data_IF_775548173205
#
_entry.id   IF_775548173205
#
_cell.length_a   1.000
_cell.length_b   1.000
_cell.length_c   1.000
_cell.angle_alpha   90.00
_cell.angle_beta   90.00
_cell.angle_gamma   90.00
#
_symmetry.space_group_name_H-M   'P 1'
#
loop_
_entity.id
_entity.type
_entity.pdbx_description
1 polymer ?
#
# COMPACT_ATOMS: atom_id res chain seq x y z
N UNK A 1 6.15 4.20 20.84
CA UNK A 1 5.38 4.26 19.66
C UNK A 1 6.13 5.53 18.33
N UNK A 2 7.07 4.91 17.68
CA UNK A 2 7.97 5.48 16.53
C UNK A 2 7.23 4.90 15.17
N UNK A 3 7.95 5.93 14.48
CA UNK A 3 7.78 6.16 13.13
C UNK A 3 9.16 5.62 12.04
N UNK A 4 9.00 4.67 11.77
CA UNK A 4 10.54 3.88 10.40
C UNK A 4 10.14 4.39 9.11
N UNK A 5 11.03 3.95 8.49
CA UNK A 5 10.85 3.97 6.96
C UNK A 5 11.39 2.31 6.37
N UNK A 6 10.88 1.84 5.74
CA UNK A 6 11.04 0.21 5.27
C UNK A 6 10.80 0.65 3.46
N UNK A 7 11.73 -0.54 3.13
CA UNK A 7 11.56 -1.03 1.60
C UNK A 7 10.72 -1.87 1.64
N UNK A 8 9.88 -2.22 0.83
CA UNK A 8 8.95 -3.60 0.89
C UNK A 8 8.23 -3.91 -1.13
N UNK A 9 7.63 -4.66 -0.82
CA UNK A 9 7.40 -5.26 -2.41
C UNK A 9 5.83 -5.57 -1.72
N UNK A 10 5.01 -4.92 -2.37
CA UNK A 10 3.13 -4.99 -1.77
C UNK A 10 2.19 -5.87 -3.35
N UNK A 11 2.05 -7.17 -2.83
CA UNK A 11 1.11 -7.71 -3.65
C UNK A 11 -0.11 -7.65 -3.18
N UNK A 12 -0.81 -7.91 -4.59
CA UNK A 12 -2.66 -7.91 -4.69
C UNK A 12 -2.72 -8.99 -4.07
N UNK A 13 -3.75 -9.73 -3.09
CA UNK A 13 -4.00 -10.77 -2.49
C UNK A 13 -4.42 -11.50 -3.19
N UNK A 14 -5.59 -11.37 -4.59
CA UNK A 14 -5.85 -12.00 -5.26
C UNK A 14 -5.47 -12.49 -6.62
N UNK A 15 -4.28 -11.71 -6.63
CA UNK A 15 -3.56 -11.81 -7.96
C UNK A 15 -2.07 -11.58 -7.57
N UNK A 16 -1.28 -12.61 -6.74
CA UNK A 16 0.72 -12.58 -5.84
C UNK A 16 1.01 -12.00 -7.48
N UNK A 17 0.67 -12.13 -8.67
CA UNK A 17 1.57 -11.38 -10.48
C UNK A 17 1.38 -9.94 -10.07
N UNK A 18 0.76 -9.56 -9.22
CA UNK A 18 0.91 -8.36 -9.94
C UNK A 18 1.23 -7.54 -8.09
N UNK A 19 2.22 -6.99 -7.96
CA UNK A 19 3.35 -6.50 -7.57
C UNK A 19 4.29 -4.79 -7.68
N UNK A 20 4.16 -4.41 -6.51
CA UNK A 20 4.49 -3.16 -6.39
C UNK A 20 5.76 -2.70 -5.92
N UNK A 21 6.95 -2.85 -5.77
CA UNK A 21 8.11 -2.38 -5.00
C UNK A 21 7.65 -0.81 -4.24
N UNK A 22 7.62 -0.36 -2.93
CA UNK A 22 7.50 0.77 -2.20
C UNK A 22 8.97 0.79 -1.81
N UNK A 23 9.51 1.79 -1.93
CA UNK A 23 11.08 2.02 -1.30
C UNK A 23 9.95 3.49 -0.22
N UNK A 24 10.89 3.30 0.85
CA UNK A 24 10.86 4.24 1.99
C UNK A 24 9.62 4.55 2.75
N UNK A 25 8.96 3.37 2.60
CA UNK A 25 7.28 3.51 3.40
C UNK A 25 7.34 3.87 4.74
N UNK A 26 6.74 4.72 5.10
CA UNK A 26 6.76 5.35 6.40
C UNK A 26 5.53 4.44 7.35
N UNK A 27 6.34 3.71 8.32
CA UNK A 27 5.28 2.61 9.40
C UNK A 27 5.30 3.26 10.41
N UNK A 28 4.41 3.60 11.00
CA UNK A 28 3.89 4.03 12.07
C UNK A 28 2.89 2.80 12.69
N UNK A 29 3.95 2.84 14.24
CA UNK A 29 3.47 1.85 15.06
C UNK A 29 2.38 2.58 15.77
N UNK A 30 1.93 3.72 15.85
CA UNK A 30 0.39 4.13 16.50
C UNK A 30 -0.54 3.33 15.44
N UNK A 31 -0.51 3.43 13.94
CA UNK A 31 -1.50 3.23 13.21
C UNK A 31 -2.02 1.78 13.13
N UNK A 32 -3.41 1.82 12.41
CA UNK A 32 -4.13 0.55 12.78
C UNK A 32 -3.79 0.51 10.87
N UNK A 33 -3.32 1.23 10.37
CA UNK A 33 -3.69 0.85 8.65
C UNK A 33 -2.33 1.76 8.27
N UNK A 34 -1.80 1.38 6.67
CA UNK A 34 -0.56 1.82 6.88
C UNK A 34 -1.19 2.10 4.87
N UNK A 35 -0.67 3.78 4.93
CA UNK A 35 -1.43 4.19 3.89
C UNK A 35 0.12 3.95 2.59
N UNK A 36 -0.27 3.84 1.54
CA UNK A 36 0.07 3.36 0.18
C UNK A 36 -0.21 4.69 -0.48
N UNK A 37 0.98 4.98 -1.81
CA UNK A 37 0.95 5.82 -2.74
C UNK A 37 -0.36 5.26 -4.04
N UNK A 38 -1.14 6.00 -4.16
CA UNK A 38 -2.50 5.95 -4.56
C UNK A 38 -1.95 5.08 -6.47
N UNK A 39 -0.67 5.21 -7.11
CA UNK A 39 -0.22 5.33 -8.23
C UNK A 39 0.11 3.70 -8.11
N UNK A 40 0.58 3.55 -6.52
CA UNK A 40 1.50 2.29 -7.17
C UNK A 40 0.07 1.17 -6.71
N UNK A 41 -0.86 1.16 -6.10
CA UNK A 41 -2.03 1.06 -5.92
C UNK A 41 -2.54 0.47 -7.06
N UNK A 42 -3.35 1.84 -8.31
CA UNK A 42 -3.49 1.37 -9.52
C UNK A 42 -2.59 0.66 -10.20
N UNK A 43 -1.29 0.95 -10.21
CA UNK A 43 -0.42 0.08 -10.91
C UNK A 43 -0.59 -1.70 -10.74
N UNK A 44 -0.89 -1.98 -9.67
CA UNK A 44 -1.24 -3.12 -9.37
C UNK A 44 -2.80 -3.82 -9.56
N UNK A 45 -3.32 -2.77 -9.90
CA UNK A 45 -5.16 -3.16 -10.63
C UNK A 45 -5.67 -2.61 -9.48
N UNK A 46 -5.77 -2.49 -8.25
CA UNK A 46 -6.49 -1.71 -7.00
C UNK A 46 -7.38 -0.43 -7.71
N UNK A 47 -9.05 -0.61 -8.12
CA UNK A 47 -9.41 0.19 -8.35
C UNK A 47 -9.88 0.62 -6.75
N UNK A 48 -9.92 2.28 -6.81
CA UNK A 48 -11.31 3.17 -6.15
C UNK A 48 -12.48 2.77 -5.87
N UNK A 49 -12.82 2.05 -4.54
CA UNK A 49 -14.42 1.42 -3.91
C UNK A 49 -15.17 3.05 -4.67
N UNK A 50 -16.05 3.22 -5.30
CA UNK A 50 -16.90 4.37 -5.38
C UNK A 50 -17.49 4.53 -3.96
N UNK A 51 -17.08 5.37 -2.98
CA UNK A 51 -18.17 5.77 -1.68
C UNK A 51 -19.13 6.79 -2.06
N UNK A 52 -20.08 6.90 -3.46
CA UNK A 52 -21.24 7.30 -3.29
C UNK A 52 -22.47 5.80 -2.99
N UNK A 53 -22.64 6.17 -2.26
CA UNK A 53 -23.94 5.65 -1.28
C UNK A 53 -24.67 6.77 -0.61
#
# INVERSE_FOLDING_TARGET
MGTFHVDCIIEKHVDRRRTARISKLLVDTGSNYTWLPEQALKRIGVAPTDQRI
#
